data_IF_003493723843
#
_entry.id   IF_003493723843
#
_cell.length_a   1.000
_cell.length_b   1.000
_cell.length_c   1.000
_cell.angle_alpha   90.00
_cell.angle_beta   90.00
_cell.angle_gamma   90.00
#
_symmetry.space_group_name_H-M   'P 1'
#
loop_
_entity.id
_entity.type
_entity.pdbx_description
1 polymer ?
#
# COMPACT_ATOMS: atom_id res chain seq x y z
N UNK A 1 7.15 -1.95 -4.50
CA UNK A 1 5.46 -1.49 -4.79
C UNK A 1 5.17 -1.33 -3.25
N UNK A 2 5.28 -0.37 -2.70
CA UNK A 2 4.28 0.34 -1.72
C UNK A 2 4.88 1.27 -1.56
N UNK A 3 4.33 2.77 -1.41
CA UNK A 3 5.45 3.97 -1.83
C UNK A 3 5.53 4.73 -0.55
N UNK A 4 6.28 3.56 0.30
CA UNK A 4 6.86 4.05 1.86
C UNK A 4 6.01 4.72 2.71
N UNK A 5 4.81 5.07 1.86
CA UNK A 5 3.98 6.30 2.81
C UNK A 5 3.16 5.06 3.54
N UNK A 6 3.07 5.70 4.97
CA UNK A 6 2.42 4.79 6.58
C UNK A 6 1.58 5.89 6.95
N UNK A 7 2.31 7.42 7.43
CA UNK A 7 1.52 8.10 8.25
C UNK A 7 0.40 9.12 7.42
N UNK A 8 -0.26 9.57 8.38
CA UNK A 8 -1.58 10.57 7.78
C UNK A 8 -0.87 11.69 6.77
N UNK A 9 -0.05 12.11 7.15
CA UNK A 9 0.94 13.19 6.81
C UNK A 9 1.33 12.87 5.33
N UNK A 10 1.84 11.44 5.04
CA UNK A 10 2.53 10.93 3.81
C UNK A 10 1.04 11.28 2.86
N UNK A 11 0.03 10.30 3.20
CA UNK A 11 -1.15 10.35 2.81
C UNK A 11 -2.03 11.75 2.22
N UNK A 12 -1.64 12.74 3.04
CA UNK A 12 -2.20 14.14 2.77
C UNK A 12 -1.22 14.75 1.57
N UNK A 13 0.07 14.50 1.70
CA UNK A 13 0.76 15.46 0.81
C UNK A 13 1.02 14.74 -0.53
N UNK A 14 0.17 13.77 -0.72
CA UNK A 14 0.56 13.04 -1.47
C UNK A 14 0.00 13.67 -2.98
N UNK A 15 0.10 13.62 -4.02
CA UNK A 15 -0.02 14.39 -5.47
C UNK A 15 -1.63 14.12 -5.83
N UNK A 16 -2.08 12.91 -5.36
CA UNK A 16 -3.47 12.72 -5.88
C UNK A 16 -4.26 13.60 -5.03
N UNK A 17 -4.07 14.58 -3.73
CA UNK A 17 -4.88 15.58 -3.24
C UNK A 17 -6.09 15.30 -3.02
N UNK A 18 -5.92 14.61 -1.79
CA UNK A 18 -6.81 14.16 -0.94
C UNK A 18 -7.28 15.00 0.00
N UNK A 19 -8.27 15.53 0.13
CA UNK A 19 -9.13 15.89 1.45
C UNK A 19 -8.92 15.63 3.29
N UNK A 20 -8.71 16.12 3.80
CA UNK A 20 -8.22 15.50 5.51
C UNK A 20 -9.22 15.10 6.11
N UNK A 21 -10.22 15.36 5.72
CA UNK A 21 -11.83 15.12 6.42
C UNK A 21 -12.01 13.47 5.53
N UNK A 22 -12.08 13.72 4.43
CA UNK A 22 -11.89 12.45 3.41
C UNK A 22 -11.08 11.26 3.61
N UNK A 23 -9.87 11.37 3.85
CA UNK A 23 -8.73 10.38 4.12
C UNK A 23 -8.60 10.52 5.71
N UNK A 24 -9.41 11.42 6.41
CA UNK A 24 -9.66 10.70 8.28
C UNK A 24 -10.33 9.66 7.67
N UNK A 25 -11.76 9.81 7.06
CA UNK A 25 -13.07 8.48 7.40
C UNK A 25 -12.65 7.36 6.79
N UNK A 26 -11.59 7.73 5.17
CA UNK A 26 -11.19 6.29 5.06
C UNK A 26 -10.47 5.23 5.59
N UNK A 27 -9.69 6.25 6.32
CA UNK A 27 -8.54 5.24 7.38
C UNK A 27 -9.55 5.08 8.31
N UNK A 28 -10.39 5.37 8.56
CA UNK A 28 -10.92 4.86 10.05
C UNK A 28 -12.14 3.64 9.19
N UNK A 29 -12.65 3.99 8.46
CA UNK A 29 -13.49 2.55 7.61
C UNK A 29 -12.43 1.50 7.14
N UNK A 30 -11.65 1.80 6.52
CA UNK A 30 -10.20 0.57 6.12
C UNK A 30 -9.88 -0.18 7.49
N UNK A 31 -9.66 0.44 8.64
CA UNK A 31 -9.06 0.09 9.97
C UNK A 31 -10.41 -0.78 10.31
N UNK A 32 -11.93 -0.03 10.50
CA UNK A 32 -12.66 -0.82 11.06
C UNK A 32 -13.21 -2.08 10.24
N UNK A 33 -12.90 -2.23 8.98
CA UNK A 33 -12.86 -3.24 7.86
C UNK A 33 -12.19 -4.50 7.94
N UNK A 34 -10.56 -4.04 9.32
CA UNK A 34 -9.69 -4.75 9.48
C UNK A 34 -8.66 -4.88 7.63
N UNK A 35 -9.03 -4.02 6.75
CA UNK A 35 -8.16 -4.03 5.82
C UNK A 35 -6.60 -3.49 6.34
N UNK A 36 -6.62 -2.71 6.63
CA UNK A 36 -5.58 -2.04 7.38
C UNK A 36 -5.62 -1.99 8.76
N UNK A 37 -4.36 -1.77 9.92
CA UNK A 37 -4.06 -1.64 11.03
C UNK A 37 -3.15 -0.44 10.93
N UNK A 38 -3.15 0.36 12.20
CA UNK A 38 -1.57 1.16 12.58
C UNK A 38 -0.94 0.53 13.58
N UNK A 39 0.70 1.08 14.04
CA UNK A 39 1.19 0.91 15.18
C UNK A 39 1.69 2.80 15.63
N UNK A 40 1.84 3.00 16.51
CA UNK A 40 2.25 3.86 16.96
C UNK A 40 3.85 3.73 16.60
N UNK A 41 4.60 4.96 16.14
CA UNK A 41 5.49 5.57 15.93
C UNK A 41 6.41 5.19 16.81
N UNK A 42 7.52 4.10 16.93
CA UNK A 42 8.73 4.21 17.98
C UNK A 42 9.39 5.31 18.34
N UNK A 43 9.75 6.13 17.87
CA UNK A 43 10.28 7.39 18.01
C UNK A 43 9.20 8.74 17.77
N UNK A 44 7.95 8.50 18.05
CA UNK A 44 7.40 9.80 17.96
C UNK A 44 5.74 8.64 18.32
N UNK A 45 5.37 8.85 19.52
CA UNK A 45 4.34 8.15 19.87
C UNK A 45 3.03 8.88 19.55
N UNK A 46 3.16 10.11 19.05
CA UNK A 46 1.69 10.62 17.91
C UNK A 46 1.54 10.69 16.90
N UNK A 47 2.22 9.80 16.22
CA UNK A 47 2.50 9.15 14.84
C UNK A 47 1.93 8.05 14.45
N UNK A 48 0.62 7.78 13.70
CA UNK A 48 0.61 6.12 13.59
C UNK A 48 1.16 5.90 12.17
N UNK A 49 2.19 5.05 12.26
CA UNK A 49 2.11 4.39 11.30
C UNK A 49 1.03 2.78 10.41
N UNK A 50 0.36 3.83 9.74
CA UNK A 50 -0.57 2.37 9.11
C UNK A 50 -0.14 1.16 8.28
N UNK A 51 -0.14 0.23 8.11
CA UNK A 51 -0.18 -0.79 7.31
C UNK A 51 -1.44 -1.78 6.72
N UNK A 52 -0.80 -2.55 5.94
CA UNK A 52 -2.03 -3.50 5.17
C UNK A 52 -2.00 -4.88 6.62
N UNK A 53 -3.24 -5.66 6.44
CA UNK A 53 -3.78 -6.61 7.65
C UNK A 53 -3.22 -7.73 6.05
N UNK A 54 -3.17 -8.72 6.69
CA UNK A 54 -3.35 -10.01 5.58
C UNK A 54 -4.62 -9.72 4.38
N UNK A 55 -6.05 -9.71 5.28
CA UNK A 55 -6.98 -9.25 4.12
C UNK A 55 -6.44 -8.12 3.43
N UNK A 56 -6.11 -6.81 3.54
CA UNK A 56 -5.65 -6.21 3.06
C UNK A 56 -5.06 -6.47 2.01
N UNK A 57 -3.19 -7.44 2.27
CA UNK A 57 -2.66 -7.72 1.42
C UNK A 57 -2.98 -8.64 0.37
N UNK A 58 -4.07 -9.64 0.69
CA UNK A 58 -5.09 -10.39 -0.04
C UNK A 58 -6.12 -9.57 -1.73
N UNK A 59 -5.76 -8.06 -1.41
CA UNK A 59 -6.46 -7.19 -2.66
C UNK A 59 -5.45 -7.29 -3.88
N UNK A 60 -4.10 -7.46 -3.48
CA UNK A 60 -2.96 -7.10 -4.48
C UNK A 60 -3.47 -7.68 -5.85
N UNK A 61 -4.27 -8.86 -6.09
CA UNK A 61 -4.38 -9.53 -7.48
C UNK A 61 -5.56 -8.55 -8.07
N UNK A 62 -6.42 -7.94 -7.18
CA UNK A 62 -7.74 -7.06 -7.94
C UNK A 62 -7.10 -5.59 -8.40
N UNK A 63 -5.81 -5.27 -7.17
CA UNK A 63 -5.14 -3.86 -8.12
C UNK A 63 -4.58 -3.97 -9.10
N UNK A 64 -3.87 -5.46 -9.52
CA UNK A 64 -2.64 -5.75 -9.87
C UNK A 64 -3.42 -5.51 -11.34
N UNK A 65 -4.76 -6.44 -11.46
CA UNK A 65 -5.51 -6.62 -12.70
C UNK A 65 -6.08 -5.05 -12.79
N UNK A 66 -6.88 -4.50 -12.00
CA UNK A 66 -7.05 -2.79 -12.60
C UNK A 66 -5.99 -2.24 -12.91
N UNK A 67 -5.13 -2.12 -12.72
CA UNK A 67 -3.87 -1.72 -13.64
C UNK A 67 -3.95 -1.77 -15.19
N UNK A 68 -3.67 -3.56 -15.03
CA UNK A 68 -2.95 -4.46 -16.10
C UNK A 68 -4.51 -3.49 -17.31
N UNK A 69 -5.72 -4.16 -16.97
CA UNK A 69 -6.54 -3.12 -17.24
C UNK A 69 -6.70 -1.70 -17.66
N UNK A 70 -6.56 -1.01 -16.70
CA UNK A 70 -6.57 0.37 -16.75
C UNK A 70 -5.60 0.70 -18.32
N UNK A 71 -3.91 0.41 -18.11
CA UNK A 71 -2.98 0.06 -19.14
C UNK A 71 -3.51 0.21 -20.73
N UNK A 72 -4.52 -0.84 -21.02
CA UNK A 72 -4.68 -1.39 -22.05
C UNK A 72 -6.06 -0.86 -22.84
N UNK A 73 -6.63 -0.15 -21.80
CA UNK A 73 -7.90 0.36 -22.23
C UNK A 73 -8.03 2.06 -22.16
N UNK A 74 -7.08 2.75 -21.10
CA UNK A 74 -7.04 4.16 -20.77
C UNK A 74 -5.62 4.87 -21.37
N UNK A 75 -6.53 5.99 -22.88
CA UNK A 75 -4.88 6.32 -23.08
C UNK A 75 -4.75 7.24 -21.88
N UNK A 76 -4.22 7.25 -20.76
CA UNK A 76 -3.85 8.21 -19.88
C UNK A 76 -2.26 7.85 -19.82
N UNK A 77 -1.35 8.99 -19.64
CA UNK A 77 -0.12 9.12 -18.65
C UNK A 77 -0.05 8.51 -17.46
N UNK A 78 0.27 7.76 -17.86
CA UNK A 78 0.81 6.68 -16.29
C UNK A 78 1.65 7.37 -15.79
N UNK A 79 2.11 7.74 -14.49
CA UNK A 79 3.29 7.91 -13.59
C UNK A 79 4.50 7.00 -14.29
N UNK A 80 5.49 7.47 -14.43
CA UNK A 80 6.64 6.57 -14.68
C UNK A 80 6.94 4.99 -13.98
N UNK A 81 6.86 5.46 -12.49
CA UNK A 81 6.17 4.24 -11.51
C UNK A 81 5.13 2.70 -12.33
N UNK A 82 4.11 3.80 -12.38
CA UNK A 82 3.54 2.40 -12.77
C UNK A 82 3.20 1.44 -14.36
N UNK A 83 3.94 2.38 -15.08
CA UNK A 83 4.60 2.05 -16.82
C UNK A 83 5.91 1.25 -16.40
N UNK A 84 7.02 1.23 -15.59
CA UNK A 84 7.88 0.61 -15.16
C UNK A 84 7.66 -0.52 -14.58
N UNK A 85 6.48 -0.76 -13.76
CA UNK A 85 6.42 -1.85 -12.41
C UNK A 85 5.16 -2.37 -13.31
N UNK A 86 4.46 -2.23 -14.52
CA UNK A 86 3.92 -2.82 -15.74
C UNK A 86 4.85 -3.64 -17.03
N UNK A 87 6.02 -3.14 -17.27
CA UNK A 87 6.86 -3.78 -17.80
C UNK A 87 7.27 -4.52 -17.24
N UNK A 88 7.70 -4.90 -16.27
CA UNK A 88 8.62 -6.02 -15.26
C UNK A 88 7.43 -7.08 -14.81
N UNK A 89 6.42 -6.78 -15.01
CA UNK A 89 5.13 -7.60 -14.62
C UNK A 89 4.10 -8.13 -15.58
N UNK A 90 4.25 -7.95 -16.65
CA UNK A 90 3.68 -7.99 -17.67
C UNK A 90 3.45 -9.84 -18.51
N UNK A 91 4.93 -9.88 -18.49
CA UNK A 91 5.16 -11.11 -18.69
C UNK A 91 4.79 -12.13 -18.02
N UNK A 92 5.01 -12.21 -16.89
CA UNK A 92 4.41 -13.16 -15.96
C UNK A 92 2.55 -13.39 -15.06
N UNK A 93 2.16 -14.56 -14.89
CA UNK A 93 0.97 -14.47 -14.56
C UNK A 93 0.58 -13.59 -13.53
N UNK A 94 -1.01 -13.78 -13.98
CA UNK A 94 -2.00 -12.78 -12.45
C UNK A 94 -1.48 -13.35 -11.14
N UNK A 95 -1.39 -14.17 -11.17
CA UNK A 95 -0.80 -15.08 -9.78
C UNK A 95 0.12 -15.35 -9.79
N UNK A 96 0.87 -15.39 -10.19
CA UNK A 96 2.71 -15.80 -9.94
C UNK A 96 2.36 -13.82 -9.35
N UNK A 97 2.67 -12.86 -10.09
CA UNK A 97 2.92 -11.55 -9.67
C UNK A 97 2.09 -11.20 -8.38
N UNK A 98 0.83 -11.59 -8.35
CA UNK A 98 0.14 -11.52 -6.81
C UNK A 98 0.83 -12.09 -5.87
N UNK A 99 1.09 -13.16 -6.07
CA UNK A 99 2.07 -14.47 -4.91
C UNK A 99 2.98 -13.45 -4.54
N UNK A 100 3.74 -12.94 -5.58
CA UNK A 100 5.18 -12.08 -5.05
C UNK A 100 4.97 -11.12 -4.59
N UNK A 101 3.94 -9.90 -4.87
CA UNK A 101 3.68 -8.85 -4.57
C UNK A 101 3.21 -8.96 -2.78
N UNK A 102 2.28 -9.82 -2.53
CA UNK A 102 1.70 -10.61 -1.08
C UNK A 102 2.90 -10.85 -0.38
N UNK A 103 4.09 -11.72 -0.67
CA UNK A 103 4.93 -11.96 0.03
C UNK A 103 5.93 -11.14 0.45
N UNK A 104 6.33 -10.29 -0.56
CA UNK A 104 7.51 -9.10 -0.72
C UNK A 104 6.84 -8.36 0.38
N UNK A 105 5.05 -7.75 -0.02
CA UNK A 105 5.04 -6.93 1.49
C UNK A 105 4.95 -7.75 2.69
N UNK A 106 4.46 -8.95 2.84
CA UNK A 106 4.44 -9.50 4.09
C UNK A 106 5.99 -9.32 4.74
N UNK A 107 6.79 -9.55 3.94
CA UNK A 107 8.31 -9.85 4.66
C UNK A 107 8.59 -8.75 5.15
N UNK A 108 8.14 -6.96 4.18
CA UNK A 108 8.04 -5.90 4.98
C UNK A 108 7.46 -5.34 5.95
N UNK A 109 6.13 -5.72 5.68
CA UNK A 109 5.31 -5.64 6.62
C UNK A 109 5.94 -6.26 8.27
N UNK A 110 6.72 -7.54 8.30
CA UNK A 110 7.19 -8.05 9.70
C UNK A 110 8.09 -6.95 9.78
N UNK A 111 9.31 -6.27 8.92
CA UNK A 111 10.19 -5.56 9.05
C UNK A 111 9.88 -4.35 9.60
N UNK A 112 8.82 -4.16 9.51
CA UNK A 112 8.17 -2.69 9.78
C UNK A 112 7.57 -2.85 11.19
N UNK A 113 6.94 -3.93 11.42
CA UNK A 113 6.44 -3.99 12.81
C UNK A 113 7.44 -4.50 14.14
N UNK A 114 8.44 -5.52 13.56
CA UNK A 114 9.46 -5.72 14.16
C UNK A 114 10.67 -4.74 14.96
N UNK A 115 10.89 -3.39 13.70
CA UNK A 115 11.55 -2.55 14.15
C UNK A 115 11.49 -1.80 16.19
N UNK A 116 10.40 -2.56 17.01
CA UNK A 116 9.79 -2.10 17.84
C UNK A 116 10.59 -2.56 18.77
N UNK A 117 11.20 -3.79 18.63
CA UNK A 117 11.36 -4.62 19.52
C UNK A 117 13.28 -4.97 19.74
N UNK A 118 14.19 -3.59 19.58
CA UNK A 118 15.43 -3.51 19.51
C UNK A 118 15.73 -2.47 20.20
N UNK A 119 15.06 -1.79 21.40
CA UNK A 119 15.18 -0.57 22.19
C UNK A 119 14.57 -1.35 23.82
N UNK A 120 14.92 -2.69 24.15
CA UNK A 120 14.62 -2.77 25.53
C UNK A 120 15.90 -3.41 26.24
#
# INVERSE_FOLDING_TARGET
MFLEKKTFNDFLTSPEGIASNILTNRLKSLVNHKIINFKLNPLNKKVKWYYLTDIGAESFPVVIEMIKWSIRNLNNDFGPHSIKWFEQNTKESNKITSDKAISDYKIFRKKLLNDSKNQS
#
